data_IF_149547644289
#
_entry.id   IF_149547644289
#
_cell.length_a   1.000
_cell.length_b   1.000
_cell.length_c   1.000
_cell.angle_alpha   90.00
_cell.angle_beta   90.00
_cell.angle_gamma   90.00
#
_symmetry.space_group_name_H-M   'P 1'
#
loop_
_entity.id
_entity.type
_entity.pdbx_description
1 polymer ?
#
# COMPACT_ATOMS: atom_id res chain seq x y z
N UNK A 1 15.52 -8.82 9.88
CA UNK A 1 14.28 -8.42 9.27
C UNK A 1 14.50 -7.05 8.74
N UNK A 2 15.51 -5.88 9.77
CA UNK A 2 15.32 -4.76 8.76
C UNK A 2 16.34 -4.92 7.37
N UNK A 3 17.22 -5.77 7.40
CA UNK A 3 17.58 -5.73 6.20
C UNK A 3 17.10 -6.06 5.03
N UNK A 4 15.76 -6.85 5.27
CA UNK A 4 15.19 -7.16 4.49
C UNK A 4 14.05 -6.51 4.27
N UNK A 5 13.82 -5.50 5.09
CA UNK A 5 12.80 -4.11 5.02
C UNK A 5 13.56 -3.17 4.04
N UNK A 6 14.68 -3.00 4.38
CA UNK A 6 15.63 -2.28 3.62
C UNK A 6 15.78 -2.44 1.92
N UNK A 7 15.75 -3.46 1.78
CA UNK A 7 16.21 -4.04 0.69
C UNK A 7 14.46 -3.76 0.09
N UNK A 8 13.53 -4.21 0.35
CA UNK A 8 12.48 -4.06 -0.28
C UNK A 8 12.35 -2.91 -0.63
N UNK A 9 12.59 -2.18 0.27
CA UNK A 9 12.27 -0.26 -0.10
C UNK A 9 13.14 0.04 -1.11
N UNK A 10 14.32 -0.29 -1.01
CA UNK A 10 15.32 0.23 -2.31
C UNK A 10 14.99 -0.30 -3.20
N UNK A 11 14.34 -1.68 -3.34
CA UNK A 11 13.77 -1.90 -4.55
C UNK A 11 12.57 -1.16 -5.16
N UNK A 12 11.93 -0.86 -4.50
CA UNK A 12 10.64 -0.55 -4.93
C UNK A 12 10.88 1.04 -4.81
N UNK A 13 11.47 1.88 -4.16
CA UNK A 13 12.30 3.51 -4.90
C UNK A 13 12.51 3.13 -6.13
N UNK A 14 13.47 2.48 -6.40
CA UNK A 14 14.09 2.21 -7.74
C UNK A 14 13.14 1.95 -8.83
N UNK A 15 12.51 1.40 -8.39
CA UNK A 15 11.62 0.28 -9.95
C UNK A 15 10.28 1.84 -9.71
N UNK A 16 9.64 2.23 -8.71
CA UNK A 16 8.27 3.23 -8.57
C UNK A 16 8.87 4.49 -9.28
N UNK A 17 10.27 5.35 -9.16
CA UNK A 17 11.35 6.64 -9.63
C UNK A 17 11.29 6.34 -11.43
N UNK A 18 11.69 4.91 -11.40
CA UNK A 18 12.14 4.50 -13.13
C UNK A 18 10.91 5.22 -13.56
N UNK A 19 9.62 4.48 -13.07
CA UNK A 19 8.24 4.93 -13.84
C UNK A 19 7.75 6.42 -13.39
N UNK A 20 8.16 7.01 -12.85
CA UNK A 20 7.92 8.28 -12.68
C UNK A 20 6.43 8.14 -11.91
N UNK A 21 6.69 7.14 -11.24
CA UNK A 21 5.10 7.27 -9.98
C UNK A 21 5.66 7.58 -8.69
N UNK A 22 6.96 7.97 -7.89
CA UNK A 22 7.41 8.78 -7.04
C UNK A 22 8.70 9.97 -7.54
N UNK A 23 9.12 10.68 -6.97
CA UNK A 23 10.44 11.34 -6.68
C UNK A 23 11.46 10.24 -6.41
N UNK A 24 12.62 11.44 -6.22
CA UNK A 24 13.88 10.52 -5.90
C UNK A 24 13.61 10.24 -4.51
N UNK A 25 12.99 11.10 -3.69
CA UNK A 25 13.14 10.96 -2.19
C UNK A 25 11.36 10.89 -2.04
N UNK A 26 11.11 9.66 -1.28
CA UNK A 26 9.73 9.74 -0.46
C UNK A 26 8.95 11.03 0.15
N UNK A 27 7.79 11.36 -0.38
CA UNK A 27 7.62 12.03 0.77
C UNK A 27 7.16 12.01 2.14
N UNK A 28 7.21 12.58 3.23
CA UNK A 28 7.19 12.49 4.23
C UNK A 28 5.35 13.13 4.74
N UNK A 29 4.52 12.31 5.15
CA UNK A 29 3.32 12.10 6.07
C UNK A 29 3.26 11.99 6.92
N UNK A 30 3.53 12.18 7.72
CA UNK A 30 3.22 12.02 9.49
C UNK A 30 1.43 11.50 9.73
N UNK A 31 1.08 12.40 9.01
CA UNK A 31 -0.71 12.01 9.14
C UNK A 31 -0.94 10.67 8.82
N UNK A 32 -0.37 10.26 7.37
CA UNK A 32 -0.86 9.16 6.67
C UNK A 32 0.10 8.13 7.68
N UNK A 33 1.10 8.02 8.08
CA UNK A 33 2.14 7.10 8.53
C UNK A 33 1.66 6.77 9.99
N UNK A 34 1.16 8.01 10.44
CA UNK A 34 0.20 7.56 12.05
C UNK A 34 -0.79 6.49 12.01
N UNK A 35 -1.63 6.46 10.40
CA UNK A 35 -2.35 5.59 10.72
C UNK A 35 -2.10 4.22 10.45
N UNK A 36 -0.88 3.77 9.97
CA UNK A 36 -0.57 2.40 9.61
C UNK A 36 -0.59 1.38 10.69
N UNK A 37 -0.79 1.56 12.04
CA UNK A 37 -0.70 0.35 13.47
C UNK A 37 -2.13 0.12 13.04
N UNK A 38 -2.85 0.89 12.88
CA UNK A 38 -4.60 0.97 12.97
C UNK A 38 -4.60 0.43 11.54
N UNK A 39 -4.49 0.43 10.47
CA UNK A 39 -4.61 -0.26 9.08
C UNK A 39 -4.45 -1.44 9.18
N UNK A 40 -3.12 -1.57 10.04
CA UNK A 40 -2.75 -3.04 9.81
C UNK A 40 -3.07 -4.34 10.45
N UNK A 41 -3.52 -3.75 11.27
CA UNK A 41 -4.46 -4.33 12.52
C UNK A 41 -5.70 -5.06 12.23
N UNK A 42 -6.57 -3.91 11.48
CA UNK A 42 -7.94 -4.51 11.07
C UNK A 42 -7.55 -4.75 9.28
N UNK A 43 -6.53 -5.01 8.96
CA UNK A 43 -6.53 -5.57 7.55
C UNK A 43 -5.66 -6.95 7.93
N UNK A 44 -4.85 -7.06 8.44
CA UNK A 44 -4.42 -8.29 8.60
C UNK A 44 -4.82 -9.96 8.57
N UNK A 45 -6.14 -10.09 9.42
CA UNK A 45 -7.31 -10.95 9.34
C UNK A 45 -7.75 -10.94 7.90
N UNK A 46 -7.85 -10.40 7.10
CA UNK A 46 -8.44 -10.27 5.67
C UNK A 46 -7.28 -10.58 4.99
N UNK A 47 -6.24 -9.76 4.99
CA UNK A 47 -4.92 -10.18 4.30
C UNK A 47 -4.55 -11.58 4.12
N UNK A 48 -4.09 -12.06 5.77
CA UNK A 48 -3.37 -13.47 5.97
C UNK A 48 -4.23 -14.37 5.03
N UNK A 49 -5.26 -14.21 5.11
CA UNK A 49 -6.18 -14.98 4.43
C UNK A 49 -6.15 -15.38 3.08
N UNK A 50 -6.02 -14.16 2.72
CA UNK A 50 -6.21 -14.12 0.97
C UNK A 50 -4.56 -14.76 0.35
N UNK A 51 -3.76 -14.11 1.32
CA UNK A 51 -2.29 -14.44 0.94
C UNK A 51 -2.42 -15.77 0.87
N UNK A 52 -2.66 -16.95 1.31
CA UNK A 52 -2.86 -18.41 1.32
C UNK A 52 -3.04 -18.84 -0.37
N UNK A 53 -4.12 -18.23 -1.32
CA UNK A 53 -4.26 -18.13 -2.43
C UNK A 53 -4.44 -17.20 -3.15
N UNK A 54 -4.04 -16.19 -2.64
CA UNK A 54 -4.09 -15.00 -3.61
C UNK A 54 -2.86 -13.65 -3.22
N UNK A 55 -1.70 -13.96 -2.82
CA UNK A 55 -0.58 -13.58 -2.57
C UNK A 55 -0.67 -12.01 -2.79
N UNK A 56 -0.29 -11.56 -4.45
CA UNK A 56 -0.80 -10.66 -5.08
C UNK A 56 -1.49 -10.12 -4.94
N UNK A 57 -2.95 -10.09 -4.76
CA UNK A 57 -4.18 -9.61 -4.43
C UNK A 57 -3.98 -9.12 -3.04
N UNK A 58 -3.46 -10.29 -1.71
CA UNK A 58 -3.16 -9.30 -0.13
C UNK A 58 -2.05 -8.34 -0.46
N UNK A 59 -0.81 -8.71 -0.97
CA UNK A 59 -0.43 -7.88 -0.79
C UNK A 59 -0.36 -6.27 -1.76
N UNK A 60 -0.98 -6.12 -3.03
CA UNK A 60 -1.35 -5.25 -4.14
C UNK A 60 -2.50 -4.48 -3.51
N UNK A 61 -3.52 -4.73 -2.53
CA UNK A 61 -4.71 -4.32 -1.81
C UNK A 61 -3.91 -3.25 -1.09
N UNK A 62 -2.75 -3.40 -0.27
CA UNK A 62 -2.69 -2.63 0.96
C UNK A 62 -1.50 -1.26 0.17
N UNK A 63 -1.38 -1.63 -1.25
CA UNK A 63 -0.94 -0.48 -2.00
C UNK A 63 -2.14 0.78 -2.26
N UNK A 64 -2.96 0.26 -2.63
CA UNK A 64 -4.35 0.59 -3.21
C UNK A 64 -4.59 1.56 -1.17
N UNK A 65 -4.83 1.27 -0.66
CA UNK A 65 -5.36 1.25 0.90
C UNK A 65 -3.96 2.75 1.18
N UNK A 66 -3.00 2.17 0.62
CA UNK A 66 -2.01 3.73 1.10
C UNK A 66 -2.22 5.00 0.21
N UNK A 67 -2.48 4.73 -0.99
CA UNK A 67 -3.20 5.92 -2.03
C UNK A 67 -4.58 6.15 -1.68
N UNK A 68 -5.04 6.09 -1.32
CA UNK A 68 -6.61 5.80 -0.34
C UNK A 68 -6.50 6.67 0.38
N UNK A 69 -5.70 6.35 1.71
CA UNK A 69 -5.72 7.06 2.86
C UNK A 69 -4.79 8.44 2.70
N UNK A 70 -3.64 8.49 1.82
CA UNK A 70 -3.67 9.86 1.39
C UNK A 70 -4.35 10.50 0.41
N UNK A 71 -5.38 10.38 -0.19
CA UNK A 71 -6.66 10.51 -0.77
C UNK A 71 -7.60 11.39 0.11
N UNK A 72 -7.66 10.73 1.05
CA UNK A 72 -8.87 11.12 2.29
C UNK A 72 -8.06 12.53 3.11
N UNK A 73 -6.22 12.08 3.60
CA UNK A 73 -5.63 13.09 4.49
C UNK A 73 -5.76 14.62 3.15
N UNK A 74 -5.94 14.69 2.31
CA UNK A 74 -5.96 15.92 1.54
C UNK A 74 -7.58 15.94 1.39
N UNK A 75 -8.39 15.10 1.15
CA UNK A 75 -9.60 15.90 1.06
C UNK A 75 -10.09 16.77 2.49
N UNK A 76 -10.41 15.79 3.37
CA UNK A 76 -11.16 16.07 4.43
C UNK A 76 -10.64 15.51 5.63
N UNK A 77 -8.66 15.59 6.30
CA UNK A 77 -8.51 14.32 7.15
C UNK A 77 -9.17 14.85 8.70
N UNK A 78 -9.81 15.77 8.90
CA UNK A 78 -10.09 16.26 10.15
C UNK A 78 -11.41 15.02 10.36
N UNK A 79 -12.49 14.76 9.24
CA UNK A 79 -12.96 13.96 9.02
C UNK A 79 -12.72 12.22 9.02
N UNK A 80 -11.62 12.05 8.18
CA UNK A 80 -11.56 10.84 7.98
C UNK A 80 -10.26 10.22 9.01
N UNK A 81 -9.71 11.01 9.42
CA UNK A 81 -8.91 10.63 10.84
C UNK A 81 -9.69 10.12 12.25
N UNK A 82 -11.04 10.73 12.42
CA UNK A 82 -11.94 9.96 13.42
C UNK A 82 -12.87 8.93 13.66
N UNK A 83 -12.75 8.10 12.00
CA UNK A 83 -13.33 7.25 11.56
C UNK A 83 -12.59 6.11 13.04
N UNK A 84 -13.46 5.58 13.19
CA UNK A 84 -12.43 4.36 14.24
C UNK A 84 -11.78 3.35 13.31
N UNK A 85 -12.31 2.47 12.10
CA UNK A 85 -12.01 1.72 11.70
C UNK A 85 -11.65 1.86 10.46
N UNK A 86 -10.65 2.83 10.19
CA UNK A 86 -10.67 3.82 8.39
C UNK A 86 -10.27 1.85 7.36
N UNK A 87 -10.04 1.06 8.03
CA UNK A 87 -10.13 0.07 6.64
C UNK A 87 -11.10 -0.57 6.43
N UNK A 88 -12.25 -0.73 7.68
CA UNK A 88 -13.35 -1.46 7.60
C UNK A 88 -13.98 -0.80 6.67
N UNK A 89 -14.24 0.87 7.01
CA UNK A 89 -14.58 1.94 6.44
C UNK A 89 -14.95 1.93 5.08
N UNK A 90 -13.44 1.28 4.40
CA UNK A 90 -13.27 0.80 2.86
C UNK A 90 -13.74 0.11 2.73
N UNK A 91 -13.45 -1.05 3.00
CA UNK A 91 -13.83 -2.48 2.92
C UNK A 91 -15.10 -2.48 2.64
N UNK A 92 -15.99 -1.94 3.59
CA UNK A 92 -17.35 -2.41 3.56
C UNK A 92 -18.33 -1.78 2.27
N UNK A 93 -17.84 -1.09 1.44
CA UNK A 93 -18.36 -0.28 0.70
C UNK A 93 -18.41 -1.28 -0.75
N UNK A 94 -17.68 -2.48 -0.91
CA UNK A 94 -17.96 -3.11 -1.70
C UNK A 94 -17.29 -4.81 -1.43
N UNK A 95 -16.59 -4.86 -0.51
CA UNK A 95 -16.60 -5.89 -0.04
C UNK A 95 -14.88 -6.07 -0.25
N UNK A 96 -13.88 -7.29 -0.13
CA UNK A 96 -12.59 -7.11 -0.26
C UNK A 96 -12.25 -7.30 -1.20
N UNK A 97 -12.90 -8.31 -2.44
CA UNK A 97 -12.64 -8.46 -3.53
C UNK A 97 -12.82 -7.46 -4.48
N UNK A 98 -13.91 -6.21 -4.18
CA UNK A 98 -13.89 -4.84 -5.23
C UNK A 98 -13.33 -3.90 -4.38
N UNK A 99 -12.07 -3.85 -3.54
CA UNK A 99 -11.48 -2.84 -2.82
C UNK A 99 -11.11 -2.24 -3.54
N UNK A 100 -10.23 -2.95 -4.38
CA UNK A 100 -9.02 -2.48 -5.71
C UNK A 100 -10.28 -1.14 -6.69
N UNK A 101 -11.60 -1.68 -6.92
CA UNK A 101 -11.82 -1.08 -7.97
C UNK A 101 -12.57 0.12 -6.98
N UNK A 102 -13.03 0.07 -6.04
CA UNK A 102 -13.75 1.02 -5.43
C UNK A 102 -12.44 2.31 -4.54
N UNK A 103 -11.43 1.67 -4.88
CA UNK A 103 -10.33 2.36 -4.49
C UNK A 103 -9.75 3.27 -5.88
N UNK A 104 -9.91 2.56 -6.78
CA UNK A 104 -9.53 3.33 -7.68
C UNK A 104 -10.49 4.56 -8.70
N UNK A 105 -11.56 3.58 -8.55
CA UNK A 105 -13.06 4.28 -9.37
C UNK A 105 -13.70 5.24 -8.61
N UNK A 106 -13.68 5.23 -7.33
CA UNK A 106 -14.73 6.04 -6.49
C UNK A 106 -13.98 6.99 -5.56
N UNK A 107 -12.75 6.24 -4.92
CA UNK A 107 -12.09 7.41 -4.05
C UNK A 107 -10.77 8.27 -5.24
N UNK A 108 -10.26 7.53 -5.73
CA UNK A 108 -8.89 8.39 -7.08
C UNK A 108 -9.75 8.42 -8.22
N UNK A 109 -11.21 8.56 -8.63
CA UNK A 109 -11.69 9.12 -9.89
C UNK A 109 -11.13 8.77 -10.85
N UNK A 110 -10.38 7.35 -10.93
CA UNK A 110 -9.32 7.06 -11.92
C UNK A 110 -10.16 6.44 -13.48
N UNK A 111 -9.99 7.33 -14.57
CA UNK A 111 -10.55 6.45 -15.94
C UNK A 111 -9.55 6.03 -16.43
N UNK A 112 -10.03 4.90 -17.88
CA UNK A 112 -9.28 4.79 -19.24
C UNK A 112 -7.59 4.48 -18.79
N UNK A 113 -6.83 4.85 -19.45
CA UNK A 113 -5.38 4.23 -18.84
C UNK A 113 -5.11 5.17 -18.34
N UNK A 114 -5.02 5.72 -16.95
CA UNK A 114 -4.77 5.36 -15.74
C UNK A 114 -5.32 4.72 -14.61
N UNK A 115 -6.08 4.09 -15.12
CA UNK A 115 -7.01 3.16 -14.36
C UNK A 115 -6.65 1.77 -14.34
N UNK A 116 -5.78 1.28 -15.88
CA UNK A 116 -5.65 0.71 -16.17
C UNK A 116 -4.03 0.21 -15.85
N UNK A 117 -3.13 1.31 -16.12
CA UNK A 117 -1.86 1.38 -15.94
C UNK A 117 -1.61 1.49 -14.51
N UNK A 118 -2.13 1.97 -13.53
CA UNK A 118 -1.81 1.86 -11.84
C UNK A 118 -2.12 0.27 -11.30
N UNK A 119 -3.31 -0.50 -12.44
CA UNK A 119 -3.40 -2.16 -11.88
C UNK A 119 -1.91 -2.83 -12.36
N UNK A 120 -1.22 -2.18 -13.10
CA UNK A 120 -0.24 -2.83 -14.20
C UNK A 120 1.05 -2.21 -12.55
N UNK A 121 1.52 -1.05 -12.24
CA UNK A 121 1.99 -0.37 -11.59
C UNK A 121 2.02 -1.57 -10.13
N UNK A 122 0.76 -1.73 -9.80
CA UNK A 122 0.18 -2.11 -8.25
C UNK A 122 0.91 -3.54 -8.49
N UNK A 123 0.63 -4.07 -9.58
CA UNK A 123 0.65 -5.48 -9.89
C UNK A 123 2.06 -5.88 -9.90
N UNK A 124 2.84 -5.14 -10.48
CA UNK A 124 4.43 -5.41 -10.63
C UNK A 124 4.73 -5.51 -9.32
N UNK A 125 4.90 -3.85 -8.54
CA UNK A 125 5.15 -3.78 -7.18
C UNK A 125 4.78 -5.50 -5.76
N UNK A 126 3.60 -5.77 -6.16
CA UNK A 126 3.11 -7.01 -5.27
C UNK A 126 4.05 -8.36 -5.76
N UNK A 127 4.13 -8.26 -6.96
CA UNK A 127 5.15 -9.47 -7.82
C UNK A 127 6.30 -9.26 -7.27
N UNK A 128 7.10 -8.03 -7.37
CA UNK A 128 8.64 -7.98 -6.54
C UNK A 128 8.43 -8.25 -4.93
N UNK A 129 7.30 -7.56 -4.25
CA UNK A 129 7.43 -7.79 -3.26
C UNK A 129 7.30 -9.52 -2.74
N UNK A 130 6.68 -10.01 -3.14
CA UNK A 130 5.85 -12.02 -2.90
C UNK A 130 7.16 -12.40 -3.43
N UNK A 131 7.88 -12.13 -4.79
CA UNK A 131 9.52 -13.31 -4.65
C UNK A 131 10.16 -12.44 -3.24
N UNK A 132 10.63 -11.48 -3.33
CA UNK A 132 11.32 -10.99 -1.96
C UNK A 132 11.15 -11.96 -1.12
N UNK A 133 9.92 -11.87 -0.62
CA UNK A 133 9.17 -12.63 0.43
C UNK A 133 9.92 -14.21 0.57
N UNK A 134 9.32 -14.89 -0.74
CA UNK A 134 9.54 -16.41 -1.31
C UNK A 134 11.45 -16.55 -0.85
N UNK A 135 11.92 -15.67 -1.55
CA UNK A 135 13.71 -15.56 -1.05
C UNK A 135 13.89 -16.15 -0.26
N UNK A 136 13.45 -15.47 0.98
CA UNK A 136 13.95 -15.30 2.40
C UNK A 136 13.57 -16.98 3.19
N UNK A 137 12.89 -17.78 2.23
CA UNK A 137 13.08 -19.41 2.62
C UNK A 137 11.95 -19.61 3.88
N UNK A 138 11.61 -18.94 5.09
CA UNK A 138 10.99 -18.36 5.92
C UNK A 138 9.91 -19.51 5.80
N UNK A 139 9.54 -20.29 6.85
CA UNK A 139 8.37 -21.27 7.47
C UNK A 139 7.38 -20.65 7.51
N UNK A 140 6.64 -21.16 6.82
CA UNK A 140 5.01 -21.00 7.32
C UNK A 140 4.52 -21.28 8.39
N UNK A 141 3.95 -20.29 8.44
CA UNK A 141 3.22 -20.10 10.22
C UNK A 141 3.93 -20.04 11.12
N UNK A 142 5.21 -19.74 11.23
CA UNK A 142 5.87 -19.11 12.09
C UNK A 142 5.79 -17.10 12.55
N UNK A 143 6.39 -17.00 13.47
CA UNK A 143 6.23 -15.53 14.14
C UNK A 143 7.07 -14.49 13.04
N UNK A 144 8.66 -15.66 12.40
CA UNK A 144 8.94 -14.73 11.23
C UNK A 144 8.61 -14.51 10.09
N UNK A 145 7.70 -15.72 9.72
CA UNK A 145 6.92 -15.75 8.37
C UNK A 145 5.73 -14.38 8.80
N UNK A 146 5.24 -14.40 9.68
CA UNK A 146 4.46 -12.92 9.86
C UNK A 146 5.23 -11.66 9.89
N UNK A 147 6.08 -11.86 10.47
CA UNK A 147 6.70 -10.29 10.92
C UNK A 147 7.39 -9.86 9.18
N UNK A 148 7.67 -10.73 9.07
CA UNK A 148 7.71 -10.50 7.09
C UNK A 148 7.46 -10.27 6.32
N UNK A 149 5.35 -10.34 5.94
CA UNK A 149 4.34 -10.01 6.11
C UNK A 149 4.13 -8.48 6.09
N UNK A 150 4.24 -8.64 7.65
CA UNK A 150 3.62 -7.39 7.96
C UNK A 150 4.83 -6.25 7.11
N UNK A 151 6.34 -6.77 7.43
CA UNK A 151 6.97 -5.41 6.70
C UNK A 151 6.64 -5.38 5.39
N UNK A 152 6.22 -6.53 4.46
CA UNK A 152 5.87 -6.35 2.98
C UNK A 152 4.94 -5.32 2.78
N UNK A 153 3.61 -5.82 3.97
CA UNK A 153 2.30 -4.68 3.58
C UNK A 153 2.76 -3.15 4.18
N UNK A 154 3.80 -2.81 4.87
CA UNK A 154 4.26 -1.90 5.13
C UNK A 154 4.90 -0.83 4.77
N UNK A 155 5.54 -1.68 3.71
CA UNK A 155 6.45 -0.68 2.38
C UNK A 155 5.39 -0.70 0.93
N UNK A 156 4.60 -1.48 1.03
CA UNK A 156 3.59 -1.06 0.11
C UNK A 156 2.59 -0.04 0.09
N UNK A 157 2.30 0.09 1.87
CA UNK A 157 1.20 1.48 1.93
C UNK A 157 2.37 2.31 2.29
N UNK A 158 3.24 2.57 2.58
CA UNK A 158 4.07 3.61 2.02
C UNK A 158 4.08 4.06 1.11
N UNK A 159 4.40 3.29 0.11
CA UNK A 159 4.81 3.37 -1.16
C UNK A 159 3.38 4.13 -2.32
N UNK A 160 2.47 3.48 -2.09
CA UNK A 160 1.04 3.81 -2.41
C UNK A 160 0.92 5.12 -1.97
N UNK A 161 0.96 5.95 -0.46
CA UNK A 161 0.95 6.75 0.14
C UNK A 161 1.88 7.83 -0.82
N UNK A 162 3.04 7.56 -1.04
CA UNK A 162 3.74 8.18 -2.01
C UNK A 162 3.52 8.60 -3.31
N UNK A 163 3.08 7.57 -4.17
CA UNK A 163 2.50 7.33 -5.41
C UNK A 163 1.12 8.59 -5.85
N UNK A 164 0.25 8.43 -4.52
CA UNK A 164 -0.55 9.50 -4.10
C UNK A 164 -0.20 10.69 -4.00
N UNK A 165 0.54 10.76 -3.12
CA UNK A 165 0.70 12.52 -3.01
C UNK A 165 1.29 12.93 -4.09
N UNK A 166 2.27 12.43 -4.67
CA UNK A 166 2.50 12.77 -6.12
C UNK A 166 1.43 12.98 -7.12
N UNK A 167 0.52 12.38 -7.36
CA UNK A 167 -0.14 12.41 -8.46
C UNK A 167 -1.33 13.51 -7.91
N UNK A 168 -1.33 14.05 -6.36
CA UNK A 168 -1.91 14.97 -6.47
C UNK A 168 -0.79 16.63 -6.48
N UNK A 169 -0.11 16.04 -6.86
CA UNK A 169 0.75 17.38 -7.04
C UNK A 169 2.15 17.59 -5.65
N UNK A 170 2.14 16.84 -4.34
CA UNK A 170 3.33 17.11 -3.69
C UNK A 170 4.23 16.57 -3.95
N UNK A 171 5.34 17.31 -3.23
CA UNK A 171 6.75 17.03 -3.97
C UNK A 171 7.23 17.10 -2.49
N UNK A 172 8.39 16.12 -2.89
CA UNK A 172 9.21 16.18 -1.76
C UNK A 172 10.26 17.75 -1.60
N UNK A 173 10.08 18.32 -0.53
CA UNK A 173 10.55 19.48 -1.10
C UNK A 173 11.97 18.95 0.45
N UNK A 174 13.23 19.10 -0.58
CA UNK A 174 14.15 18.95 0.63
C UNK A 174 14.77 19.77 1.78
N UNK A 175 14.11 19.80 2.26
CA UNK A 175 14.60 20.54 3.53
C UNK A 175 16.09 20.94 4.06
#
# INVERSE_FOLDING_TARGET
MEKFEDNLHNDLCQFLFSMEEIDQHMPECPDVEGKWEEIAKAYIPDGIREFNDYPSASLGWMMYIGMAVAKMWDAEWEIYSKIEDLYAYMRDKRGYDSLDEYIRKELLLLKGTDYTMLEKVVGECASRVHNALMHQHIEAGTKAAFEAYVACIHQLYLFGAAMQLKRMGYRMTKM
#
